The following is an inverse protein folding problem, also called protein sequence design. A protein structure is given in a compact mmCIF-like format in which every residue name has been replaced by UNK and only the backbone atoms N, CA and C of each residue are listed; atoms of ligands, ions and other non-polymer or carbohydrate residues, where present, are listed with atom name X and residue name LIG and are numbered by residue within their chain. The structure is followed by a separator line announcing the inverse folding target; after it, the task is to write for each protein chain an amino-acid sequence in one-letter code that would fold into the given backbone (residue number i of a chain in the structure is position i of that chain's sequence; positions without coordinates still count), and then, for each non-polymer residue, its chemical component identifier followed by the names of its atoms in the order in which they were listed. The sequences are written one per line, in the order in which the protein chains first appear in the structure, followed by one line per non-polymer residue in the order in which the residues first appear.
data_IF_992381522697
#
_entry.id   IF_992381522697
#
_cell.length_a   1.000
_cell.length_b   1.000
_cell.length_c   1.000
_cell.angle_alpha   90.00
_cell.angle_beta   90.00
_cell.angle_gamma   90.00
#
_symmetry.space_group_name_H-M   'P 1'
#
loop_
_entity.id
_entity.type
_entity.pdbx_description
1 polymer ?
#
# COMPACT_ATOMS: atom_id res chain seq x y z
N UNK A 1 -11.45 21.05 1.99
CA UNK A 1 -10.48 21.48 3.48
C UNK A 1 -10.04 23.19 3.29
N UNK A 2 -9.76 23.68 4.31
CA UNK A 2 -9.21 24.98 3.97
C UNK A 2 -7.49 24.40 4.24
N UNK A 3 -6.36 24.85 3.55
CA UNK A 3 -4.80 24.51 3.27
C UNK A 3 -4.02 24.31 4.81
N UNK A 4 -4.92 25.06 5.84
CA UNK A 4 -4.49 24.81 6.90
C UNK A 4 -4.74 23.17 7.75
N UNK A 5 -6.29 22.84 7.17
CA UNK A 5 -6.97 21.70 7.74
C UNK A 5 -6.03 21.00 6.79
N UNK A 6 -5.77 20.05 5.68
CA UNK A 6 -5.41 19.59 5.17
C UNK A 6 -4.00 19.01 5.09
N UNK A 7 -2.72 20.05 5.92
CA UNK A 7 -2.13 19.86 6.31
C UNK A 7 -1.86 19.40 7.56
N UNK A 8 -2.79 19.78 8.19
CA UNK A 8 -2.82 19.14 9.62
C UNK A 8 -3.57 17.79 9.58
N UNK A 9 -4.36 17.45 8.71
CA UNK A 9 -4.75 16.00 8.72
C UNK A 9 -3.94 15.04 8.17
N UNK A 10 -3.39 15.86 7.24
CA UNK A 10 -2.37 14.68 6.51
C UNK A 10 -0.56 14.44 7.84
N UNK A 11 -0.60 15.35 8.74
CA UNK A 11 0.32 15.16 9.99
C UNK A 11 -0.38 14.22 11.11
N UNK A 12 -2.21 14.32 10.99
CA UNK A 12 -2.25 13.30 12.13
C UNK A 12 -2.30 11.98 11.77
N UNK A 13 -2.74 12.05 10.10
CA UNK A 13 -2.54 11.06 9.55
C UNK A 13 -1.53 9.96 10.31
N UNK A 14 -0.17 10.47 9.84
CA UNK A 14 0.94 9.87 9.68
C UNK A 14 1.62 10.02 10.94
N UNK A 15 1.37 11.04 11.89
CA UNK A 15 1.58 10.85 13.63
C UNK A 15 0.95 9.05 14.21
N UNK A 16 -0.69 9.22 13.43
CA UNK A 16 -1.48 8.08 14.49
C UNK A 16 -0.80 6.88 13.51
N UNK A 17 -0.13 6.50 12.05
CA UNK A 17 0.64 5.36 12.23
C UNK A 17 1.77 5.40 13.02
N UNK A 18 2.69 6.24 13.14
CA UNK A 18 3.97 6.27 14.49
C UNK A 18 3.24 5.45 15.58
N UNK A 19 2.16 6.39 15.73
CA UNK A 19 1.90 6.24 17.64
C UNK A 19 1.21 4.68 17.42
N UNK A 20 1.02 3.85 16.59
CA UNK A 20 0.75 2.28 16.40
C UNK A 20 1.89 1.33 16.31
N UNK A 21 3.23 2.20 16.15
CA UNK A 21 4.25 1.35 16.27
C UNK A 21 5.53 1.04 14.41
N UNK A 22 4.35 1.62 13.35
CA UNK A 22 4.96 1.79 12.10
C UNK A 22 5.87 3.09 11.88
N UNK A 23 7.18 2.24 10.99
CA UNK A 23 7.60 3.45 10.29
C UNK A 23 7.14 4.01 9.53
N UNK A 24 8.02 5.60 9.89
CA UNK A 24 6.96 6.84 8.75
C UNK A 24 8.12 7.32 8.22
N UNK A 25 7.50 7.68 6.76
CA UNK A 25 8.28 7.96 5.65
C UNK A 25 7.98 9.21 4.95
N UNK A 26 8.54 9.61 3.70
CA UNK A 26 8.10 10.52 3.02
C UNK A 26 6.99 10.31 2.22
N UNK A 27 6.59 8.65 1.81
CA UNK A 27 5.73 8.20 0.90
C UNK A 27 4.69 8.28 2.07
N UNK A 28 4.29 8.27 3.55
CA UNK A 28 3.35 8.16 3.97
C UNK A 28 2.36 9.70 3.81
N UNK A 29 2.78 10.98 3.93
CA UNK A 29 2.37 11.68 3.56
C UNK A 29 2.25 12.10 1.77
N UNK A 30 3.29 11.80 1.03
CA UNK A 30 3.17 11.70 -0.10
C UNK A 30 1.63 11.10 -0.82
N UNK A 31 1.55 9.64 -0.32
CA UNK A 31 0.04 8.64 -0.71
C UNK A 31 -1.10 9.35 -0.40
N UNK A 32 -0.55 9.99 1.34
CA UNK A 32 -2.19 10.52 1.83
C UNK A 32 -2.78 11.85 0.48
N UNK A 33 -1.42 12.74 0.53
CA UNK A 33 -1.74 13.59 -0.85
C UNK A 33 -2.29 13.08 -1.58
N UNK A 34 -1.63 12.55 -2.57
CA UNK A 34 -2.32 11.88 -3.74
C UNK A 34 -4.05 11.51 -3.60
N UNK A 35 -4.22 10.59 -2.20
CA UNK A 35 -5.20 10.01 -2.28
C UNK A 35 -6.58 11.07 -1.94
N UNK A 36 -6.19 12.33 -1.90
CA UNK A 36 -7.64 13.25 -1.83
C UNK A 36 -7.68 13.91 -3.13
N UNK A 37 -7.00 13.99 -4.32
CA UNK A 37 -6.90 13.54 -5.20
C UNK A 37 -7.43 12.71 -6.41
N UNK A 38 -6.96 11.50 -5.89
CA UNK A 38 -7.21 10.61 -7.11
C UNK A 38 -8.46 9.11 -5.73
N UNK A 39 -8.84 9.61 -4.94
CA UNK A 39 -9.62 8.53 -4.24
C UNK A 39 -10.85 9.83 -4.18
N UNK A 40 -11.99 9.69 -4.47
CA UNK A 40 -13.39 10.07 -4.34
C UNK A 40 -14.77 9.88 -3.08
N UNK A 41 -13.70 10.15 -2.01
CA UNK A 41 -14.29 10.02 -0.45
C UNK A 41 -13.90 10.94 0.15
N UNK A 42 -14.81 10.87 1.52
CA UNK A 42 -14.51 12.05 2.08
C UNK A 42 -12.89 11.80 3.12
N UNK A 43 -12.14 12.98 3.22
CA UNK A 43 -10.74 13.03 3.36
C UNK A 43 -9.12 12.35 2.50
N UNK A 44 -9.71 12.17 1.63
CA UNK A 44 -9.11 11.41 0.50
C UNK A 44 -9.39 9.78 1.12
N UNK A 45 -10.75 8.87 1.60
CA UNK A 45 -10.35 7.32 1.74
C UNK A 45 -9.56 6.97 2.37
N UNK A 46 -9.38 7.45 3.60
CA UNK A 46 -8.31 6.94 4.71
C UNK A 46 -8.21 5.30 5.14
N UNK A 47 -9.54 5.06 4.70
CA UNK A 47 -10.47 3.47 5.23
C UNK A 47 -10.29 2.44 3.72
N UNK A 48 -10.31 3.25 2.75
CA UNK A 48 -9.97 2.68 1.21
C UNK A 48 -8.91 2.04 0.86
N UNK A 49 -8.46 0.75 0.95
CA UNK A 49 -7.74 -0.01 0.77
C UNK A 49 -7.63 -0.54 -1.09
N UNK A 50 -6.30 -1.25 -1.02
CA UNK A 50 -6.60 -1.30 -3.02
C UNK A 50 -6.53 -3.00 -2.72
N UNK A 51 -6.54 -3.57 -1.61
CA UNK A 51 -7.38 -4.54 -1.59
C UNK A 51 -9.02 -4.94 -1.77
N UNK A 52 -9.52 -3.82 -0.92
CA UNK A 52 -11.26 -3.42 -1.33
C UNK A 52 -11.82 -3.25 -2.75
N UNK A 53 -10.67 -3.04 -4.03
CA UNK A 53 -10.99 -3.10 -5.07
C UNK A 53 -12.06 -4.68 -4.90
N UNK A 54 -11.14 -5.67 -4.61
CA UNK A 54 -11.59 -7.16 -4.78
C UNK A 54 -13.11 -7.13 -4.49
N UNK A 55 -13.33 -6.51 -3.45
CA UNK A 55 -14.70 -6.32 -2.84
C UNK A 55 -15.87 -5.60 -3.65
N UNK A 56 -15.29 -4.38 -4.71
CA UNK A 56 -16.34 -3.91 -5.56
C UNK A 56 -17.54 -4.69 -6.27
N UNK A 57 -17.99 -4.58 -6.65
CA UNK A 57 -19.35 -5.19 -7.24
C UNK A 57 -19.41 -5.10 -8.83
N UNK A 58 -18.30 -3.68 -9.18
CA UNK A 58 -18.44 -3.16 -10.92
C UNK A 58 -17.27 -4.06 -11.15
N UNK A 59 -16.54 -3.71 -10.14
CA UNK A 59 -14.89 -4.62 -10.59
C UNK A 59 -15.06 -6.52 -10.35
N UNK A 60 -15.72 -6.95 -9.73
CA UNK A 60 -16.22 -8.65 -9.30
C UNK A 60 -17.44 -8.74 -10.55
N UNK A 61 -18.01 -7.98 -11.20
CA UNK A 61 -18.67 -8.02 -12.63
C UNK A 61 -17.64 -7.77 -13.88
N UNK A 62 -16.65 -7.46 -13.56
CA UNK A 62 -15.73 -7.23 -14.84
C UNK A 62 -16.46 -5.95 -15.44
N UNK A 63 -16.84 -5.23 -15.24
CA UNK A 63 -17.61 -4.05 -15.38
C UNK A 63 -16.31 -2.80 -15.55
N UNK A 64 -15.08 -3.02 -14.74
CA UNK A 64 -13.53 -2.53 -14.64
C UNK A 64 -12.93 -3.19 -15.18
N UNK A 65 -12.03 -2.37 -15.95
CA UNK A 65 -10.34 -2.95 -16.26
C UNK A 65 -9.73 -3.49 -14.70
N UNK A 66 -8.78 -4.42 -14.61
CA UNK A 66 -8.03 -4.77 -13.53
C UNK A 66 -6.86 -3.75 -13.20
N UNK A 67 -6.61 -3.11 -12.33
CA UNK A 67 -5.79 -2.00 -11.83
C UNK A 67 -4.00 -2.95 -11.46
N UNK A 68 -3.01 -2.85 -12.09
CA UNK A 68 -1.86 -2.96 -11.58
C UNK A 68 -1.14 -2.02 -11.37
N UNK A 69 -0.47 -1.68 -10.36
CA UNK A 69 0.83 -0.86 -10.09
C UNK A 69 2.24 -1.62 -9.89
N UNK A 70 2.70 -0.63 -10.27
CA UNK A 70 4.09 -1.53 -10.47
C UNK A 70 5.19 -0.63 -9.42
N UNK A 71 5.84 -1.50 -8.44
CA UNK A 71 7.03 -0.30 -8.10
C UNK A 71 8.22 -1.46 -7.96
N UNK A 72 9.76 -0.29 -7.75
CA UNK A 72 11.04 -1.06 -7.97
C UNK A 72 11.56 -0.85 -6.63
N UNK A 73 12.31 -1.81 -6.63
CA UNK A 73 13.06 -2.15 -5.53
C UNK A 73 14.31 -1.76 -5.12
N UNK A 74 13.83 -0.72 -4.05
CA UNK A 74 15.34 0.05 -3.75
C UNK A 74 15.89 -0.52 -2.10
N UNK A 75 17.01 -1.18 -2.02
CA UNK A 75 17.29 -1.72 -1.13
C UNK A 75 17.66 -0.27 0.37
N UNK A 76 17.31 -0.55 1.51
CA UNK A 76 17.62 0.14 2.73
C UNK A 76 19.15 0.76 2.21
N UNK A 77 19.29 1.96 2.75
CA UNK A 77 20.55 2.58 2.77
C UNK A 77 21.18 2.74 1.49
N UNK A 78 20.70 2.56 0.37
CA UNK A 78 21.16 2.72 -1.40
C UNK A 78 20.52 4.27 -1.82
N UNK A 79 21.36 4.62 -2.39
CA UNK A 79 20.78 5.59 -3.13
C UNK A 79 20.95 5.54 -4.61
N UNK A 80 21.00 4.82 -4.58
CA UNK A 80 21.15 4.40 -6.78
C UNK A 80 20.05 3.20 -6.66
N UNK A 81 19.33 3.28 -7.91
CA UNK A 81 18.47 1.97 -7.83
C UNK A 81 18.88 1.48 -9.02
N UNK A 82 19.36 0.34 -9.31
CA UNK A 82 20.29 -0.83 -10.29
C UNK A 82 19.02 -0.57 -11.61
N UNK A 83 19.46 -1.07 -12.96
CA UNK A 83 18.76 -1.47 -14.00
C UNK A 83 18.37 -3.33 -13.45
N UNK A 84 18.88 -3.35 -12.88
CA UNK A 84 18.69 -5.06 -12.25
C UNK A 84 17.48 -5.52 -10.92
N UNK A 85 17.12 -3.97 -10.19
CA UNK A 85 16.16 -4.17 -9.45
C UNK A 85 14.82 -4.91 -9.27
N UNK A 86 14.14 -5.63 -8.50
CA UNK A 86 13.54 -6.24 -8.55
C UNK A 86 12.19 -5.60 -8.73
N UNK A 87 10.94 -6.27 -9.48
CA UNK A 87 10.13 -5.50 -9.74
C UNK A 87 8.98 -5.64 -9.27
N UNK A 88 8.15 -5.22 -8.34
CA UNK A 88 6.86 -5.69 -7.49
C UNK A 88 5.44 -5.00 -7.87
N UNK A 89 4.82 -6.04 -8.40
CA UNK A 89 3.54 -5.75 -8.83
C UNK A 89 2.32 -5.63 -7.40
N UNK A 90 1.40 -4.72 -7.35
CA UNK A 90 0.58 -4.75 -6.45
C UNK A 90 -0.76 -4.90 -7.72
N UNK A 91 -2.21 -5.90 -7.14
CA UNK A 91 -3.08 -6.03 -7.64
C UNK A 91 -3.88 -6.10 -6.60
N UNK A 92 -5.38 -6.37 -6.98
CA UNK A 92 -6.54 -6.46 -5.70
C UNK A 92 -6.37 -7.52 -5.16
N UNK A 93 -5.55 -8.16 -5.20
CA UNK A 93 -5.42 -9.73 -4.59
C UNK A 93 -4.25 -10.09 -3.96
N UNK A 94 -3.11 -9.62 -4.62
CA UNK A 94 -1.50 -10.30 -4.25
C UNK A 94 -0.81 -8.90 -4.36
N UNK A 95 0.10 -8.78 -3.84
CA UNK A 95 1.64 -8.19 -3.76
C UNK A 95 2.89 -9.25 -3.71
N UNK A 96 3.55 -8.77 -5.84
CA UNK A 96 4.72 -10.19 -5.24
C UNK A 96 5.55 -9.38 -6.88
N UNK A 97 6.39 -10.23 -6.61
CA UNK A 97 7.37 -10.40 -7.81
C UNK A 97 7.67 -11.78 -8.70
N UNK A 98 7.70 -11.47 -10.20
CA UNK A 98 8.05 -12.28 -10.94
C UNK A 98 9.40 -12.51 -11.12
N UNK A 99 10.60 -11.56 -10.29
CA UNK A 99 11.56 -11.78 -10.69
C UNK A 99 12.08 -12.85 -9.93
N UNK A 100 13.19 -13.80 -9.88
CA UNK A 100 13.63 -14.55 -10.22
C UNK A 100 14.31 -14.82 -8.49
N UNK A 101 14.58 -13.58 -7.69
CA UNK A 101 15.39 -13.26 -6.35
C UNK A 101 14.08 -13.24 -5.66
N UNK A 102 13.12 -12.95 -6.19
CA UNK A 102 12.08 -12.93 -4.99
C UNK A 102 10.77 -14.18 -5.49
N UNK A 103 10.47 -14.12 -6.67
CA UNK A 103 9.67 -15.13 -7.33
C UNK A 103 8.37 -15.71 -6.38
N UNK A 104 8.11 -14.38 -5.76
CA UNK A 104 6.77 -15.14 -4.68
C UNK A 104 5.81 -13.69 -4.90
N UNK A 105 4.72 -14.20 -4.13
CA UNK A 105 3.09 -13.16 -3.38
C UNK A 105 2.85 -13.55 -2.72
N UNK A 106 2.09 -12.70 -2.19
CA UNK A 106 1.54 -12.69 -0.81
C UNK A 106 0.13 -11.65 -0.69
N UNK A 107 -0.54 -12.49 -0.11
CA UNK A 107 -2.06 -11.74 -0.16
C UNK A 107 -2.17 -10.06 0.27
N UNK A 108 -2.57 -9.61 -0.39
CA UNK A 108 -1.67 -7.51 -0.67
C UNK A 108 -3.08 -7.19 1.25
N UNK A 109 -4.04 -7.85 0.87
CA UNK A 109 -5.03 -7.60 2.45
C UNK A 109 -3.97 -7.57 3.72
N UNK A 110 -2.94 -8.24 3.60
CA UNK A 110 -1.73 -9.12 4.87
C UNK A 110 -0.76 -8.39 4.78
N UNK A 111 -0.39 -7.73 3.56
CA UNK A 111 1.43 -7.63 3.53
C UNK A 111 2.00 -7.01 4.68
N UNK A 112 1.51 -6.21 5.48
CA UNK A 112 1.88 -5.45 6.23
C UNK A 112 2.39 -6.44 7.74
N UNK A 113 1.72 -7.94 7.63
CA UNK A 113 1.95 -9.11 8.08
C UNK A 113 3.47 -9.71 8.54
N UNK A 114 3.85 -10.20 9.71
CA UNK A 114 5.14 -11.09 9.65
C UNK A 114 4.38 -12.72 8.53
N UNK A 115 5.50 -12.98 7.58
CA UNK A 115 4.89 -14.18 7.15
C UNK A 115 6.41 -15.03 7.04
N UNK A 116 6.37 -16.36 7.53
CA UNK A 116 7.55 -17.24 8.10
C UNK A 116 7.00 -18.58 6.88
N UNK A 117 7.68 -18.78 6.45
CA UNK A 117 7.53 -19.95 5.33
C UNK A 117 6.29 -20.11 4.64
N UNK A 118 6.03 -18.46 4.19
CA UNK A 118 4.80 -18.23 2.95
C UNK A 118 3.51 -18.18 4.03
N UNK A 119 3.58 -18.80 5.44
CA UNK A 119 2.18 -18.27 5.89
C UNK A 119 2.80 -17.14 7.44
N UNK A 120 1.38 -16.92 7.95
CA UNK A 120 1.61 -15.73 9.53
C UNK A 120 1.55 -17.06 10.61
N UNK A 121 2.17 -16.91 11.24
CA UNK A 121 2.69 -18.14 12.12
C UNK A 121 1.29 -17.86 13.41
N UNK A 122 1.05 -18.88 13.74
CA UNK A 122 -0.27 -19.33 14.37
C UNK A 122 -0.17 -18.32 16.01
N UNK A 123 0.67 -17.79 16.54
CA UNK A 123 0.93 -16.86 17.44
C UNK A 123 1.55 -15.77 16.99
N UNK A 124 1.81 -15.12 15.65
CA UNK A 124 2.04 -13.87 15.23
C UNK A 124 0.72 -13.29 14.98
N UNK A 125 0.71 -12.05 14.46
CA UNK A 125 -0.84 -11.35 13.96
C UNK A 125 -0.38 -10.53 12.61
N UNK A 126 -2.13 -11.10 12.56
CA UNK A 126 -2.61 -10.63 10.78
C UNK A 126 -2.65 -9.69 11.20
N UNK A 127 -2.18 -8.57 9.73
CA UNK A 127 -1.99 -7.16 10.12
C UNK A 127 -3.07 -6.47 8.73
N UNK A 128 -3.95 -6.00 9.13
CA UNK A 128 -4.65 -5.60 7.89
C UNK A 128 -4.75 -4.33 7.44
N UNK A 129 -5.28 -3.82 6.12
CA UNK A 129 -5.01 -2.03 5.97
C UNK A 129 -3.43 -1.28 5.89
N UNK A 130 -2.82 -2.46 5.62
CA UNK A 130 -1.56 -1.38 5.43
C UNK A 130 -1.30 -1.13 4.00
N UNK A 131 -2.21 -2.01 3.21
CA UNK A 131 -2.45 -1.84 1.61
C UNK A 131 -3.47 -0.60 1.64
N UNK A 132 -3.66 0.78 1.86
CA UNK A 132 -4.31 1.63 1.83
C UNK A 132 -4.07 2.56 0.76
N UNK A 133 -4.98 2.51 -0.14
CA UNK A 133 -4.83 2.56 -1.78
C UNK A 133 -3.98 4.08 -2.22
N UNK A 134 -4.36 4.79 -0.94
CA UNK A 134 -3.06 5.94 -1.25
C UNK A 134 -1.48 5.62 -1.15
N UNK A 135 -1.65 5.08 -0.37
CA UNK A 135 -0.09 4.42 0.33
C UNK A 135 0.42 3.28 -1.02
N UNK A 136 -0.77 2.62 -1.75
CA UNK A 136 -0.21 1.90 -2.72
C UNK A 136 0.36 2.83 -3.98
N UNK A 137 -0.44 3.23 -4.15
CA UNK A 137 0.06 4.58 -5.30
C UNK A 137 1.24 5.39 -5.23
N UNK A 138 1.37 5.79 -3.94
CA UNK A 138 2.25 6.95 -3.49
C UNK A 138 3.04 5.84 -3.48
N UNK A 139 3.97 4.23 -3.47
CA UNK A 139 5.20 3.33 -3.10
C UNK A 139 5.55 3.87 -5.07
#
# INVERSE_FOLDING_TARGET
LSRKEYYRELYQDVNNRSDAGYNTTTTDYWGRSLSYQLVNASDGGPSYTFSSIADDSDFANANTPMPLIVAVERPGGQLLVPSNSTVFEFNPWEMGSYDTRTAAFAPLKYIGSNFTNGTVPRNGHCIAGFDNAGFVMGT
#
